data_IF_630064443632
#
_entry.id   IF_630064443632
#
_cell.length_a   1.000
_cell.length_b   1.000
_cell.length_c   1.000
_cell.angle_alpha   90.00
_cell.angle_beta   90.00
_cell.angle_gamma   90.00
#
_symmetry.space_group_name_H-M   'P 1'
#
loop_
_entity.id
_entity.type
_entity.pdbx_description
1 polymer ?
#
# COMPACT_ATOMS: atom_id res chain seq x y z
N UNK A 1 -28.57 43.11 -19.75
CA UNK A 1 -29.05 42.13 -19.73
C UNK A 1 -28.42 40.67 -20.03
N UNK A 2 -28.13 39.93 -18.87
CA UNK A 2 -27.34 38.86 -18.89
C UNK A 2 -27.75 37.71 -20.03
N UNK A 3 -26.46 37.29 -20.80
CA UNK A 3 -26.04 35.94 -20.95
C UNK A 3 -24.90 35.16 -21.15
N UNK A 4 -25.14 34.71 -19.74
CA UNK A 4 -23.78 34.13 -19.14
C UNK A 4 -24.27 32.38 -19.54
N UNK A 5 -24.05 32.07 -21.03
CA UNK A 5 -24.22 30.65 -21.21
C UNK A 5 -22.49 30.01 -21.29
N UNK A 6 -22.33 30.16 -19.96
CA UNK A 6 -21.08 29.26 -19.56
C UNK A 6 -21.53 27.65 -19.15
N UNK A 7 -21.57 26.85 -20.01
CA UNK A 7 -22.16 25.54 -19.28
C UNK A 7 -21.26 25.03 -18.58
N UNK A 8 -21.59 25.33 -17.12
CA UNK A 8 -21.00 25.02 -16.02
C UNK A 8 -20.53 23.11 -16.47
N UNK A 9 -19.28 23.26 -16.49
CA UNK A 9 -18.61 21.77 -16.33
C UNK A 9 -18.96 21.08 -14.64
N UNK A 10 -19.89 20.29 -15.03
CA UNK A 10 -19.73 19.95 -13.54
C UNK A 10 -18.69 18.51 -14.01
N UNK A 11 -17.73 18.92 -13.67
CA UNK A 11 -16.36 17.69 -13.57
C UNK A 11 -16.67 17.21 -12.94
N UNK A 12 -17.54 16.23 -12.64
CA UNK A 12 -17.57 15.22 -11.87
C UNK A 12 -16.00 14.55 -11.87
N UNK A 13 -14.55 14.81 -11.25
CA UNK A 13 -13.19 14.60 -11.19
C UNK A 13 -14.05 13.28 -10.06
N UNK A 14 -13.97 11.83 -10.99
CA UNK A 14 -14.31 10.57 -10.22
C UNK A 14 -12.75 10.62 -9.33
N UNK A 15 -12.58 9.68 -8.41
CA UNK A 15 -11.57 9.91 -7.69
C UNK A 15 -10.01 10.14 -7.80
N UNK A 16 -8.98 11.24 -7.72
CA UNK A 16 -7.69 11.22 -8.95
C UNK A 16 -7.08 10.84 -7.41
N UNK A 17 -7.61 10.10 -6.82
CA UNK A 17 -6.39 9.39 -5.69
C UNK A 17 -6.33 7.97 -6.14
N UNK A 18 -5.31 7.56 -5.68
CA UNK A 18 -5.02 5.78 -5.34
C UNK A 18 -5.48 5.66 -3.65
N UNK A 19 -5.55 4.56 -2.89
CA UNK A 19 -5.87 4.26 -2.18
C UNK A 19 -4.16 3.10 -1.99
N UNK A 20 -3.17 3.00 -0.89
CA UNK A 20 -2.44 2.88 -1.05
C UNK A 20 -2.21 2.12 0.34
N UNK A 21 -2.31 0.69 0.15
CA UNK A 21 -2.09 -0.38 1.09
C UNK A 21 -0.72 -1.10 1.20
N UNK A 22 -0.25 -0.83 2.67
CA UNK A 22 1.18 -1.17 2.70
C UNK A 22 1.44 -2.36 3.93
N UNK A 23 1.80 -3.42 2.88
CA UNK A 23 1.64 -4.83 4.38
C UNK A 23 3.13 -5.39 4.93
N UNK A 24 3.33 -5.27 5.93
CA UNK A 24 4.72 -6.22 6.37
C UNK A 24 4.60 -7.66 6.16
N UNK A 25 5.42 -8.01 5.45
CA UNK A 25 5.07 -9.60 6.00
C UNK A 25 5.50 -10.30 7.09
N UNK A 26 5.62 -11.64 7.62
CA UNK A 26 6.05 -12.06 8.80
C UNK A 26 7.11 -12.10 9.36
N UNK A 27 7.78 -12.35 10.53
CA UNK A 27 9.43 -12.63 11.24
C UNK A 27 9.91 -13.71 10.74
N UNK A 28 10.98 -13.20 9.63
CA UNK A 28 11.89 -14.32 9.24
C UNK A 28 13.18 -15.03 10.62
N UNK A 29 13.51 -16.03 10.14
CA UNK A 29 14.97 -16.11 11.35
C UNK A 29 16.18 -15.02 11.18
N UNK A 30 16.15 -13.99 10.09
CA UNK A 30 17.27 -13.43 9.96
C UNK A 30 16.73 -12.35 10.55
N UNK A 31 15.45 -11.81 10.51
CA UNK A 31 14.71 -10.52 11.50
C UNK A 31 15.29 -11.00 13.03
N UNK A 32 15.32 -12.06 13.40
CA UNK A 32 15.83 -12.24 14.78
C UNK A 32 17.06 -12.26 14.85
N UNK A 33 18.23 -12.90 14.04
CA UNK A 33 19.34 -12.97 13.92
C UNK A 33 20.10 -11.07 13.98
N UNK A 34 19.36 -10.33 13.41
CA UNK A 34 19.65 -9.08 13.36
C UNK A 34 20.44 -9.06 12.18
N UNK A 35 20.03 -9.84 10.96
CA UNK A 35 20.73 -9.48 9.55
C UNK A 35 19.75 -8.72 9.07
N UNK A 36 20.44 -8.10 7.88
CA UNK A 36 19.94 -7.40 6.76
C UNK A 36 19.16 -8.53 5.62
N UNK A 37 18.15 -8.43 5.75
CA UNK A 37 17.27 -9.33 4.18
C UNK A 37 17.66 -8.41 3.03
N UNK A 38 18.30 -9.09 2.19
CA UNK A 38 18.15 -7.65 0.75
C UNK A 38 17.43 -8.67 -0.46
N UNK A 39 17.34 -9.08 -1.36
CA UNK A 39 17.08 -10.22 -2.60
C UNK A 39 17.02 -11.24 -1.96
N UNK A 40 17.40 -12.18 -0.80
CA UNK A 40 17.08 -13.35 -0.45
C UNK A 40 15.86 -13.95 0.15
N UNK A 41 15.09 -14.44 -0.23
CA UNK A 41 14.14 -14.98 0.53
C UNK A 41 14.15 -16.04 1.66
N UNK A 42 14.09 -15.52 2.68
CA UNK A 42 14.60 -16.08 4.03
C UNK A 42 12.73 -16.51 4.28
N UNK A 43 12.93 -17.71 4.46
CA UNK A 43 11.37 -18.58 5.46
C UNK A 43 10.52 -17.97 6.59
N UNK A 44 9.92 -18.12 6.68
CA UNK A 44 9.19 -17.03 7.67
C UNK A 44 9.67 -17.90 9.70
N UNK A 45 9.49 -17.32 10.54
CA UNK A 45 9.57 -18.56 11.96
C UNK A 45 8.10 -18.77 12.14
N UNK A 46 8.20 -19.08 13.32
CA UNK A 46 6.91 -20.38 13.51
C UNK A 46 6.01 -18.93 13.88
N UNK A 47 6.84 -17.78 14.43
CA UNK A 47 5.94 -16.51 14.88
C UNK A 47 5.61 -15.46 13.72
N UNK A 48 6.22 -15.51 12.64
CA UNK A 48 6.07 -15.11 11.18
C UNK A 48 4.60 -15.53 10.59
N UNK A 49 4.79 -17.06 10.73
CA UNK A 49 3.71 -17.94 9.62
C UNK A 49 2.52 -17.67 10.81
N UNK A 50 2.03 -17.44 12.07
CA UNK A 50 1.13 -16.87 12.87
C UNK A 50 0.69 -15.99 12.92
N UNK A 51 1.75 -14.85 12.59
CA UNK A 51 1.05 -14.09 12.16
C UNK A 51 1.58 -13.01 10.76
N UNK A 52 1.31 -13.88 9.88
CA UNK A 52 1.74 -12.92 8.08
C UNK A 52 -0.14 -12.73 8.12
N UNK A 53 -0.55 -12.00 7.51
CA UNK A 53 -1.57 -10.98 7.18
C UNK A 53 -1.70 -11.58 5.51
#
# INVERSE_FOLDING_TARGET
MANSNDPGHSGTVGPTCAEIIVVRHGETVWNVDGRIQGHIDVELNDVGENRQL
#
